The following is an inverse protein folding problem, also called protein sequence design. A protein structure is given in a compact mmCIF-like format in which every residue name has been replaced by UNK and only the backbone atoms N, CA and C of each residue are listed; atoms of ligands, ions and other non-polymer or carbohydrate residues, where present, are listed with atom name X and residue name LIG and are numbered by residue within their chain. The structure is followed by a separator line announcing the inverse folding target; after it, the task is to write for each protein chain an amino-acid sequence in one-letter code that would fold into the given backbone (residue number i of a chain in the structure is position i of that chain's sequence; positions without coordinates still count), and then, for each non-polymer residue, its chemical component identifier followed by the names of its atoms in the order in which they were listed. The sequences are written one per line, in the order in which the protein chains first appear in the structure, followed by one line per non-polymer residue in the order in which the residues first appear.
data_IF_838519830362
#
_entry.id   IF_838519830362
#
_cell.length_a   1.000
_cell.length_b   1.000
_cell.length_c   1.000
_cell.angle_alpha   90.00
_cell.angle_beta   90.00
_cell.angle_gamma   90.00
#
_symmetry.space_group_name_H-M   'P 1'
#
loop_
_entity.id
_entity.type
_entity.pdbx_description
1 polymer ?
#
# COMPACT_ATOMS: atom_id res chain seq x y z
N UNK A 1 6.71 9.04 -2.04
CA UNK A 1 6.58 7.77 -1.84
C UNK A 1 5.37 7.10 -2.40
N UNK A 2 5.78 5.35 -2.03
CA UNK A 2 4.82 4.60 -3.22
C UNK A 2 3.63 3.71 -2.16
N UNK A 3 2.44 3.70 -2.91
CA UNK A 3 1.16 2.94 -1.93
C UNK A 3 0.76 1.48 -2.64
N UNK A 4 1.90 0.38 -2.21
CA UNK A 4 1.08 -0.96 -2.71
C UNK A 4 -0.51 -1.14 -2.45
N UNK A 5 -0.97 -1.35 -3.80
CA UNK A 5 -2.61 -1.48 -3.71
C UNK A 5 -3.29 -2.12 -4.57
N UNK A 6 -4.61 -2.51 -4.33
CA UNK A 6 -5.41 -3.17 -5.51
C UNK A 6 -7.06 -2.55 -5.27
N UNK A 7 -7.46 -2.09 -6.68
CA UNK A 7 -8.77 -1.37 -6.97
C UNK A 7 -9.44 -2.08 -6.32
N UNK A 8 -9.74 -3.06 -5.97
CA UNK A 8 -10.73 -3.91 -5.19
C UNK A 8 -11.04 -3.84 -4.03
N UNK A 9 -9.56 -3.38 -3.11
CA UNK A 9 -9.38 -3.45 -1.93
C UNK A 9 -10.61 -2.57 -1.26
N UNK A 10 -10.97 -2.56 -0.23
CA UNK A 10 -12.06 -1.50 0.45
C UNK A 10 -10.82 -0.69 1.29
N UNK A 11 -9.95 -0.88 1.83
CA UNK A 11 -9.10 -0.69 3.20
C UNK A 11 -7.92 0.20 2.01
N UNK A 12 -7.65 -0.33 1.14
CA UNK A 12 -7.01 0.69 -0.16
C UNK A 12 -7.54 1.94 -0.27
N UNK A 13 -9.39 1.75 -0.64
CA UNK A 13 -10.46 2.69 -0.83
C UNK A 13 -10.14 3.97 0.12
N UNK A 14 -10.11 3.71 1.42
CA UNK A 14 -10.16 4.41 2.38
C UNK A 14 -9.04 5.41 2.22
N UNK A 15 -7.35 4.96 2.18
CA UNK A 15 -5.81 5.30 2.30
C UNK A 15 -6.42 6.49 0.59
N UNK A 16 -6.93 6.10 -0.40
CA UNK A 16 -6.80 6.92 -1.50
C UNK A 16 -7.52 8.19 -0.65
N UNK A 17 -8.82 7.85 -0.16
CA UNK A 17 -9.61 8.43 -0.16
C UNK A 17 -9.01 10.17 0.71
N UNK A 18 -8.42 9.51 1.83
CA UNK A 18 -7.65 10.39 2.75
C UNK A 18 -6.61 10.99 1.81
N UNK A 19 -5.64 10.83 1.42
CA UNK A 19 -4.86 11.12 0.46
C UNK A 19 -5.24 12.49 -0.58
N UNK A 20 -6.71 12.25 -1.11
CA UNK A 20 -6.90 13.10 -2.15
C UNK A 20 -7.53 14.26 -0.87
N UNK A 21 -8.31 13.46 0.27
CA UNK A 21 -8.70 14.82 1.00
C UNK A 21 -7.51 16.06 1.36
N UNK A 22 -6.38 15.59 1.92
CA UNK A 22 -5.15 15.31 1.98
C UNK A 22 -4.69 16.32 1.47
N UNK A 23 -4.65 16.21 0.40
CA UNK A 23 -3.83 17.05 -1.21
C UNK A 23 -2.62 16.59 -1.19
N UNK A 24 -2.48 14.88 -0.99
CA UNK A 24 -1.40 14.60 -0.78
C UNK A 24 -0.95 13.46 -2.05
N UNK A 25 -2.33 12.97 -2.79
CA UNK A 25 -2.43 12.15 -3.95
C UNK A 25 -1.59 11.71 -4.93
N UNK A 26 -1.45 13.41 -5.32
CA UNK A 26 -0.01 13.59 -6.57
C UNK A 26 1.20 13.37 -5.90
N UNK A 27 1.69 12.81 -4.64
CA UNK A 27 3.23 12.81 -4.19
C UNK A 27 3.12 11.08 -3.98
N UNK A 28 2.33 10.63 -3.98
CA UNK A 28 1.72 8.80 -4.09
C UNK A 28 1.15 8.35 -5.06
N UNK A 29 2.82 7.84 -5.52
CA UNK A 29 2.54 6.88 -6.75
C UNK A 29 1.81 5.93 -6.39
N UNK A 30 0.78 5.17 -7.21
CA UNK A 30 0.31 3.77 -6.78
C UNK A 30 0.69 2.72 -7.59
N UNK A 31 1.62 1.59 -6.97
CA UNK A 31 1.93 0.85 -7.18
C UNK A 31 1.07 -0.22 -7.27
N UNK A 32 0.93 -1.34 -8.35
CA UNK A 32 0.23 -2.49 -8.35
C UNK A 32 0.55 -3.60 -7.73
N UNK A 33 0.03 -3.60 -6.60
CA UNK A 33 0.21 -4.37 -5.30
C UNK A 33 -0.02 -6.17 -5.49
N UNK A 34 0.94 -6.78 -5.99
CA UNK A 34 0.88 -8.53 -5.98
C UNK A 34 0.30 -9.05 -3.97
N UNK A 35 -0.69 -7.84 -3.33
CA UNK A 35 -0.75 -8.58 -2.48
C UNK A 35 -2.14 -9.55 -2.23
N UNK A 36 -1.92 -10.31 -3.12
CA UNK A 36 -3.12 -11.92 -2.96
C UNK A 36 -2.32 -12.77 -1.62
N UNK A 37 -3.04 -12.46 -0.60
CA UNK A 37 -2.99 -13.75 0.26
C UNK A 37 -2.55 -15.04 -0.01
N UNK A 38 -3.12 -15.33 -1.28
CA UNK A 38 -3.18 -16.73 -1.93
C UNK A 38 -1.56 -16.82 -2.81
N UNK A 39 -1.15 -15.38 -3.48
CA UNK A 39 0.21 -15.65 -4.22
C UNK A 39 1.16 -15.74 -3.69
N UNK A 40 1.30 -14.93 -2.26
CA UNK A 40 2.71 -14.53 -1.36
C UNK A 40 3.98 -14.21 -1.72
N UNK A 41 3.73 -13.23 -2.58
CA UNK A 41 4.95 -12.82 -3.92
C UNK A 41 5.85 -12.14 -2.59
N UNK A 42 6.90 -13.06 -2.93
CA UNK A 42 8.22 -13.22 -1.55
C UNK A 42 9.01 -11.81 -1.88
N UNK A 43 8.63 -10.83 -3.15
CA UNK A 43 8.94 -9.80 -3.32
C UNK A 43 9.02 -9.25 -2.02
N UNK A 44 7.19 -9.00 -2.65
CA UNK A 44 6.48 -7.98 -1.82
C UNK A 44 6.54 -8.57 -0.03
N UNK A 45 6.76 -9.66 0.28
CA UNK A 45 7.17 -9.91 1.84
C UNK A 45 7.93 -9.39 2.22
N UNK A 46 9.80 -9.19 1.38
CA UNK A 46 10.75 -8.63 2.12
C UNK A 46 10.10 -7.35 2.71
N UNK A 47 9.23 -6.63 1.81
CA UNK A 47 8.80 -5.42 1.50
C UNK A 47 7.78 -5.09 3.33
N UNK A 48 6.65 -6.12 2.75
CA UNK A 48 5.99 -6.16 3.89
C UNK A 48 5.64 -7.56 4.65
N UNK A 49 6.39 -8.37 5.55
CA UNK A 49 6.09 -9.52 5.98
C UNK A 49 4.63 -10.10 6.50
N UNK A 50 3.72 -9.00 6.20
CA UNK A 50 2.39 -9.45 6.32
C UNK A 50 1.94 -10.13 5.60
N UNK A 51 2.41 -9.28 4.33
CA UNK A 51 1.95 -9.67 2.85
C UNK A 51 0.82 -8.79 2.97
N UNK A 52 0.22 -8.27 3.16
CA UNK A 52 -1.28 -7.68 3.01
C UNK A 52 -1.14 -5.94 2.37
N UNK A 53 -2.19 -5.64 1.68
CA UNK A 53 -2.60 -3.80 1.35
C UNK A 53 -3.53 -3.61 2.48
N UNK A 54 -3.38 -2.41 2.43
CA UNK A 54 -2.59 -0.97 1.78
C UNK A 54 -1.28 -1.33 2.31
N UNK A 55 -0.15 -0.95 1.89
CA UNK A 55 1.01 -0.74 2.59
C UNK A 55 1.64 0.54 1.72
N UNK A 56 2.32 1.68 1.96
CA UNK A 56 3.05 2.93 1.68
C UNK A 56 4.51 2.69 2.32
N UNK A 57 5.11 2.96 1.11
CA UNK A 57 6.94 3.16 1.07
C UNK A 57 6.75 4.56 1.41
N UNK A 58 7.94 5.22 1.75
CA UNK A 58 8.28 6.14 2.13
C UNK A 58 9.09 6.69 1.37
N UNK A 59 9.64 7.96 0.87
CA UNK A 59 11.03 8.08 -0.24
C UNK A 59 12.24 7.84 0.73
N UNK A 60 12.11 7.82 2.72
CA UNK A 60 13.29 7.16 3.70
C UNK A 60 13.48 5.83 3.57
N UNK A 61 12.42 4.84 3.15
CA UNK A 61 12.21 3.17 3.12
C UNK A 61 11.65 3.00 4.05
N UNK A 62 11.03 3.98 4.87
CA UNK A 62 10.21 3.51 6.15
C UNK A 62 8.86 3.01 5.63
N UNK A 63 8.22 2.09 6.32
CA UNK A 63 7.54 1.18 5.96
C UNK A 63 6.26 1.66 7.13
N UNK A 64 5.16 1.92 6.25
CA UNK A 64 3.85 1.59 7.24
C UNK A 64 2.74 0.65 6.55
N UNK A 65 2.55 -0.38 7.14
CA UNK A 65 1.25 -1.46 6.92
C UNK A 65 0.51 -1.02 8.15
N UNK A 66 -0.99 -0.63 7.84
CA UNK A 66 -1.72 -0.04 8.43
C UNK A 66 -2.69 -1.82 9.54
N UNK A 67 -2.32 -2.47 10.10
CA UNK A 67 -2.43 -3.43 11.16
C UNK A 67 -3.07 -3.16 12.36
N UNK A 68 -4.26 -3.16 12.39
CA UNK A 68 -5.51 -3.16 13.21
C UNK A 68 -6.58 -3.71 13.17
#
# INVERSE_FOLDING_TARGET
MKLHHSGLSPFVRKVTILAGFLRISKKIELVAGKGNLMLRDPEFRKLNPSGQIPMLVTDEGKRSSTVR
#
